data_IF_010482840887
#
_entry.id   IF_010482840887
#
_cell.length_a   1.000
_cell.length_b   1.000
_cell.length_c   1.000
_cell.angle_alpha   90.00
_cell.angle_beta   90.00
_cell.angle_gamma   90.00
#
_symmetry.space_group_name_H-M   'P 1'
#
loop_
_entity.id
_entity.type
_entity.pdbx_description
1 polymer ?
#
# COMPACT_ATOMS: atom_id res chain seq x y z
N UNK A 1 -8.93 -19.06 22.97
CA UNK A 1 -8.66 -19.96 21.73
C UNK A 1 -7.04 -19.91 21.23
N UNK A 2 -6.34 -21.00 21.45
CA UNK A 2 -4.88 -20.78 20.84
C UNK A 2 -5.03 -20.73 19.06
N UNK A 3 -4.58 -19.57 18.53
CA UNK A 3 -4.83 -19.40 17.12
C UNK A 3 -3.23 -20.01 16.60
N UNK A 4 -3.46 -21.46 16.05
CA UNK A 4 -1.99 -21.61 15.59
C UNK A 4 -1.26 -20.84 14.32
N UNK A 5 0.21 -20.94 14.51
CA UNK A 5 0.41 -19.99 13.15
C UNK A 5 0.07 -20.56 11.86
N UNK A 6 -0.44 -22.31 11.41
CA UNK A 6 -0.53 -22.17 10.39
C UNK A 6 -2.10 -21.86 9.95
N UNK A 7 -2.71 -21.28 11.09
CA UNK A 7 -4.21 -21.28 10.75
C UNK A 7 -4.69 -19.78 10.26
N UNK A 8 -3.34 -18.63 9.72
CA UNK A 8 -3.15 -17.58 9.20
C UNK A 8 -2.53 -17.24 7.73
N UNK A 9 -1.80 -18.44 7.61
CA UNK A 9 -1.15 -18.62 6.52
C UNK A 9 -2.41 -19.36 5.37
N UNK A 10 -3.04 -20.09 6.04
CA UNK A 10 -4.58 -20.42 5.63
C UNK A 10 -5.37 -19.54 4.67
N UNK A 11 -5.79 -18.05 5.97
CA UNK A 11 -6.09 -17.33 5.46
C UNK A 11 -6.12 -15.97 4.79
N UNK A 12 -4.69 -15.95 3.91
CA UNK A 12 -4.13 -14.96 3.51
C UNK A 12 -4.58 -15.46 1.64
N UNK A 13 -5.16 -14.65 1.23
CA UNK A 13 -6.65 -15.05 -0.21
C UNK A 13 -4.94 -13.98 -0.74
N UNK A 14 -4.09 -14.94 -1.80
CA UNK A 14 -3.25 -14.67 -3.18
C UNK A 14 -4.20 -14.02 -4.34
N UNK A 15 -5.45 -14.41 -4.32
CA UNK A 15 -6.47 -13.88 -5.59
C UNK A 15 -6.98 -12.08 -4.87
N UNK A 16 -7.12 -11.67 -3.31
CA UNK A 16 -7.34 -10.72 -2.64
C UNK A 16 -6.04 -9.69 -3.52
N UNK A 17 -4.59 -10.24 -3.00
CA UNK A 17 -3.15 -9.70 -2.74
C UNK A 17 -3.30 -9.59 -4.45
N UNK A 18 -3.79 -10.18 -5.19
CA UNK A 18 -3.62 -9.85 -6.95
C UNK A 18 -3.99 -9.02 -7.59
N UNK A 19 -5.84 -9.15 -7.06
CA UNK A 19 -6.50 -8.21 -7.30
C UNK A 19 -6.64 -7.21 -7.14
N UNK A 20 -6.16 -6.45 -5.66
CA UNK A 20 -5.78 -5.03 -5.16
C UNK A 20 -4.53 -4.18 -6.14
N UNK A 21 -3.91 -5.71 -6.53
CA UNK A 21 -2.05 -5.11 -6.50
C UNK A 21 -2.93 -4.82 -8.26
N UNK A 22 -3.26 -5.48 -8.78
CA UNK A 22 -3.63 -5.20 -10.54
C UNK A 22 -4.34 -3.62 -10.43
N UNK A 23 -5.05 -3.62 -9.14
CA UNK A 23 -6.32 -2.45 -9.25
C UNK A 23 -5.03 -1.33 -9.06
N UNK A 24 -4.04 -1.49 -7.70
CA UNK A 24 -3.15 -0.14 -7.86
C UNK A 24 -2.07 -0.28 -9.53
N UNK A 25 -1.78 -1.15 -10.06
CA UNK A 25 -1.12 -1.03 -11.01
C UNK A 25 -1.69 -0.29 -12.18
N UNK A 26 -2.94 -0.29 -12.04
CA UNK A 26 -4.02 0.39 -13.46
C UNK A 26 -4.22 1.83 -13.42
N UNK A 27 -3.63 2.65 -12.03
CA UNK A 27 -3.98 3.71 -11.84
C UNK A 27 -2.42 4.49 -11.86
N UNK A 28 -2.31 5.37 -12.70
CA UNK A 28 -1.28 5.52 -13.09
C UNK A 28 -0.43 6.47 -12.13
N UNK A 29 0.63 6.53 -11.85
CA UNK A 29 1.15 7.52 -10.73
C UNK A 29 2.40 7.98 -10.51
N UNK A 30 3.07 8.41 -11.55
CA UNK A 30 4.45 8.74 -11.96
C UNK A 30 4.68 10.06 -10.72
N UNK A 31 5.65 10.18 -9.98
CA UNK A 31 6.37 10.94 -8.98
C UNK A 31 5.61 12.77 -9.30
N UNK A 32 4.55 13.19 -8.18
CA UNK A 32 3.45 13.95 -8.57
C UNK A 32 2.20 13.99 -8.78
N UNK A 33 2.14 12.80 -9.39
CA UNK A 33 0.65 12.20 -9.90
C UNK A 33 0.17 11.43 -8.74
N UNK A 34 0.43 11.89 -7.39
CA UNK A 34 -0.19 10.73 -6.77
C UNK A 34 -1.17 10.56 -5.98
N UNK A 35 -1.95 11.64 -6.37
CA UNK A 35 -3.34 11.94 -5.52
C UNK A 35 -4.72 10.54 -5.70
N UNK A 36 -4.96 10.53 -6.74
CA UNK A 36 -5.50 9.57 -7.77
C UNK A 36 -5.41 8.19 -6.93
N UNK A 37 -4.20 7.55 -6.53
CA UNK A 37 -3.86 6.40 -6.42
C UNK A 37 -3.86 6.35 -4.82
N UNK A 38 -3.58 7.27 -3.95
CA UNK A 38 -4.03 7.52 -2.41
C UNK A 38 -5.66 7.39 -2.41
N UNK A 39 -6.51 8.56 -3.85
CA UNK A 39 -7.62 8.33 -3.20
C UNK A 39 -8.00 6.61 -3.32
N UNK A 40 -7.42 6.04 -4.40
CA UNK A 40 -8.23 4.71 -4.39
C UNK A 40 -7.69 4.07 -3.14
N UNK A 41 -6.69 4.11 -2.39
CA UNK A 41 -6.31 3.42 -0.80
C UNK A 41 -7.15 3.84 0.08
N UNK A 42 -8.07 5.24 0.02
CA UNK A 42 -8.42 5.57 1.09
C UNK A 42 -9.65 4.94 0.59
N UNK A 43 -10.42 4.95 -0.32
CA UNK A 43 -12.05 4.15 -0.73
C UNK A 43 -12.40 2.89 -0.31
N UNK A 44 -10.70 1.86 -0.52
CA UNK A 44 -10.59 0.79 -0.09
C UNK A 44 -10.90 0.14 0.90
N UNK A 45 -9.99 1.09 1.97
CA UNK A 45 -9.72 1.25 3.61
C UNK A 45 -10.76 1.63 3.82
N UNK A 46 -11.84 2.75 3.70
CA UNK A 46 -13.32 2.80 3.71
C UNK A 46 -14.22 2.03 3.76
N UNK A 47 -14.39 1.23 2.62
CA UNK A 47 -15.32 0.23 2.26
C UNK A 47 -15.04 -1.00 3.33
N UNK A 48 -14.12 -0.92 3.50
CA UNK A 48 -13.38 -2.35 4.70
C UNK A 48 -13.62 -1.59 6.27
N UNK A 49 -13.89 -0.36 6.85
CA UNK A 49 -13.65 -0.15 8.06
C UNK A 49 -12.73 0.24 8.64
N UNK A 50 -11.68 0.38 7.84
CA UNK A 50 -10.02 0.52 8.13
C UNK A 50 -9.91 1.76 8.84
N UNK A 51 -9.38 2.33 9.58
CA UNK A 51 -9.08 3.31 10.45
C UNK A 51 -7.44 3.64 9.63
N UNK A 52 -7.93 5.10 9.11
CA UNK A 52 -6.32 5.73 8.80
C UNK A 52 -6.55 6.83 9.20
N UNK A 53 -4.91 7.72 9.08
CA UNK A 53 -4.86 9.22 8.77
C UNK A 53 -4.14 9.45 7.42
N UNK A 54 -4.58 10.96 7.14
CA UNK A 54 -3.87 11.46 5.92
C UNK A 54 -3.15 12.66 6.27
N UNK A 55 -1.77 12.56 5.75
CA UNK A 55 -1.01 13.80 6.27
C UNK A 55 -0.80 13.81 4.45
N UNK A 56 -0.10 15.39 4.56
CA UNK A 56 0.18 15.96 3.41
C UNK A 56 1.18 17.57 3.41
N UNK A 57 2.51 17.97 3.07
CA UNK A 57 2.70 18.91 3.24
C UNK A 57 2.43 19.86 1.19
N UNK A 58 2.27 19.04 0.89
CA UNK A 58 1.67 19.28 -0.64
C UNK A 58 0.32 18.52 -0.75
N UNK A 59 -0.93 19.02 -0.73
CA UNK A 59 -2.33 18.58 -1.20
C UNK A 59 -2.32 17.20 -2.26
N UNK A 60 -1.72 17.56 -3.51
CA UNK A 60 -1.81 16.49 -4.54
C UNK A 60 -0.82 15.64 -4.56
N UNK A 61 -0.42 15.44 -3.07
CA UNK A 61 0.79 14.37 -3.38
C UNK A 61 0.64 13.43 -1.37
N UNK A 62 -0.59 13.48 -1.19
CA UNK A 62 -0.55 12.47 0.56
C UNK A 62 -0.01 11.30 0.64
N UNK A 63 -0.30 11.53 1.89
CA UNK A 63 0.48 10.14 2.60
C UNK A 63 -0.76 9.24 3.31
N UNK A 64 -1.01 8.12 3.58
CA UNK A 64 -2.07 7.53 3.76
C UNK A 64 -1.48 6.63 5.30
N UNK A 65 -1.75 6.46 6.29
CA UNK A 65 -1.56 6.19 7.58
C UNK A 65 -2.51 5.01 8.23
N UNK A 66 -2.49 3.77 7.53
CA UNK A 66 -3.50 3.26 8.40
C UNK A 66 -2.87 2.24 9.43
N UNK A 67 -4.15 2.23 10.64
CA UNK A 67 -3.51 1.45 11.76
C UNK A 67 -4.46 0.23 11.93
N UNK A 68 -4.38 -0.88 12.22
CA UNK A 68 -5.16 -1.85 13.32
C UNK A 68 -4.75 -2.49 14.55
N UNK A 69 -5.42 -2.48 15.41
CA UNK A 69 -5.05 -3.08 16.49
C UNK A 69 -5.08 -1.75 17.21
N UNK A 70 -4.45 -1.53 18.86
CA UNK A 70 -4.45 -0.50 19.71
C UNK A 70 -2.71 -0.48 20.07
N UNK A 71 -2.60 0.76 19.43
CA UNK A 71 -1.01 1.18 19.24
C UNK A 71 -0.03 1.34 21.10
N UNK A 72 -1.36 1.49 22.25
CA UNK A 72 -0.79 1.72 23.41
C UNK A 72 -0.86 0.71 24.09
N UNK A 73 -1.15 -0.47 23.46
CA UNK A 73 -1.63 -1.87 24.18
C UNK A 73 0.07 -3.04 24.18
N UNK A 74 0.49 -2.30 23.11
CA UNK A 74 1.88 -3.41 23.39
C UNK A 74 2.81 -2.57 22.09
N UNK A 75 3.90 -3.49 21.15
CA UNK A 75 4.32 -3.35 20.54
C UNK A 75 3.62 -3.01 19.09
N UNK A 76 4.28 -1.66 18.03
CA UNK A 76 3.98 -1.54 16.85
C UNK A 76 5.12 -1.85 15.66
N UNK A 77 3.93 -2.69 14.52
CA UNK A 77 4.74 -2.83 13.29
C UNK A 77 4.50 -2.12 12.14
N UNK A 78 5.30 -1.37 12.02
CA UNK A 78 5.28 -0.43 10.81
C UNK A 78 6.13 -0.67 9.46
N UNK A 79 4.75 -1.07 8.28
CA UNK A 79 5.30 -1.01 7.57
C UNK A 79 5.70 0.37 6.38
N UNK A 80 6.33 0.08 5.56
CA UNK A 80 6.21 1.40 4.86
C UNK A 80 6.46 1.23 3.26
N UNK A 81 5.67 1.57 2.25
CA UNK A 81 5.95 1.57 1.04
C UNK A 81 5.37 3.06 0.33
N UNK A 82 5.47 2.91 -0.85
CA UNK A 82 5.09 3.94 -1.52
C UNK A 82 4.50 3.39 -2.89
N UNK A 83 3.72 4.38 -3.34
CA UNK A 83 2.54 4.37 -4.79
C UNK A 83 3.35 5.20 -5.88
N UNK A 84 3.59 5.96 -5.67
CA UNK A 84 4.71 6.91 -6.91
C UNK A 84 5.56 5.67 -7.30
N UNK A 85 5.73 6.40 -9.06
CA UNK A 85 6.77 5.32 -9.66
C UNK A 85 7.42 6.18 -10.99
N UNK A 86 8.56 5.67 -10.96
CA UNK A 86 9.34 6.38 -12.39
C UNK A 86 8.46 6.34 -13.48
N UNK A 87 8.20 7.32 -14.10
CA UNK A 87 7.74 7.24 -15.44
C UNK A 87 8.00 5.97 -16.92
N UNK A 88 7.39 5.76 -17.41
CA UNK A 88 7.44 4.54 -18.69
C UNK A 88 8.06 5.70 -19.91
N UNK A 89 9.38 4.85 -20.04
CA UNK A 89 10.60 5.56 -20.82
C UNK A 89 9.79 5.33 -22.54
N UNK A 90 9.46 4.38 -22.51
CA UNK A 90 8.98 3.81 -24.08
C UNK A 90 7.60 2.88 -24.08
N UNK A 91 6.74 3.40 -24.15
CA UNK A 91 5.69 2.19 -23.94
C UNK A 91 5.72 1.13 -25.27
N UNK A 92 6.48 1.56 -26.46
CA UNK A 92 6.44 0.31 -27.52
C UNK A 92 7.43 -0.68 -26.99
N UNK A 93 7.84 -0.42 -26.59
CA UNK A 93 8.82 -1.60 -25.62
C UNK A 93 8.15 -2.60 -24.68
N UNK A 94 7.15 -2.58 -23.77
CA UNK A 94 6.06 -2.97 -23.47
C UNK A 94 5.33 -4.07 -24.09
N UNK A 95 5.33 -5.22 -23.89
CA UNK A 95 4.22 -6.19 -24.52
C UNK A 95 2.52 -6.30 -24.16
N UNK A 96 2.48 -5.40 -23.23
CA UNK A 96 1.28 -5.38 -22.55
C UNK A 96 1.01 -3.43 -22.32
N UNK A 97 -0.18 -3.03 -21.59
CA UNK A 97 0.16 -1.48 -21.61
C UNK A 97 0.67 -1.42 -20.02
N UNK A 98 1.79 -0.85 -19.97
CA UNK A 98 2.39 -0.61 -18.77
C UNK A 98 1.49 -0.10 -17.20
N UNK A 99 0.28 0.27 -17.57
CA UNK A 99 -0.60 0.62 -17.07
C UNK A 99 -2.03 -0.09 -17.04
N UNK A 100 -1.86 -1.55 -17.24
CA UNK A 100 -2.61 -2.72 -17.35
C UNK A 100 -2.01 -3.56 -16.50
N UNK A 101 -2.55 -3.67 -14.99
CA UNK A 101 -1.82 -5.08 -14.52
C UNK A 101 -2.42 -6.46 -14.86
N UNK A 102 -1.14 -7.29 -15.84
CA UNK A 102 -1.55 -8.14 -16.65
C UNK A 102 -1.03 -9.66 -15.60
N UNK A 103 -1.89 -10.39 -15.37
CA UNK A 103 -1.12 -11.66 -15.29
C UNK A 103 -0.72 -12.66 -16.26
N UNK A 104 -0.19 -13.19 -15.96
CA UNK A 104 0.81 -14.34 -17.16
C UNK A 104 0.27 -15.68 -17.07
N UNK A 105 0.10 -16.24 -18.30
CA UNK A 105 -0.71 -17.29 -18.64
C UNK A 105 -0.72 -18.45 -17.34
N UNK A 106 0.47 -18.77 -16.72
CA UNK A 106 1.00 -19.50 -15.83
C UNK A 106 0.34 -19.17 -14.17
N UNK A 107 -0.15 -17.96 -14.71
CA UNK A 107 -0.16 -17.53 -13.18
C UNK A 107 1.07 -16.56 -12.40
N UNK A 108 1.99 -17.00 -12.63
CA UNK A 108 3.40 -16.66 -11.45
C UNK A 108 3.67 -15.10 -11.47
N UNK A 109 3.09 -14.80 -12.46
CA UNK A 109 3.92 -13.14 -12.84
C UNK A 109 2.43 -11.69 -12.74
N UNK A 110 2.73 -10.91 -11.98
CA UNK A 110 1.97 -9.92 -12.35
C UNK A 110 2.86 -8.46 -13.35
N UNK A 111 2.49 -8.55 -14.22
CA UNK A 111 3.42 -7.32 -15.28
C UNK A 111 2.51 -6.17 -15.37
N UNK A 112 3.10 -4.99 -14.62
CA UNK A 112 2.77 -3.45 -15.11
C UNK A 112 3.71 -3.08 -14.48
N UNK A 113 3.99 -1.43 -14.65
CA UNK A 113 4.69 -0.17 -13.72
C UNK A 113 4.13 -0.34 -12.08
N UNK A 114 4.76 -0.24 -11.99
CA UNK A 114 4.76 -0.30 -10.35
C UNK A 114 4.59 -1.86 -10.00
N UNK A 115 4.35 -2.75 -10.54
CA UNK A 115 3.78 -3.79 -9.97
C UNK A 115 5.08 -4.48 -9.33
N UNK A 116 6.29 -4.27 -9.61
CA UNK A 116 7.34 -5.21 -8.43
C UNK A 116 7.78 -3.95 -7.34
N UNK A 117 7.65 -2.92 -8.17
CA UNK A 117 8.24 -1.34 -7.57
C UNK A 117 7.44 -0.26 -7.43
N UNK A 118 6.37 -0.18 -6.09
CA UNK A 118 6.34 -1.00 -5.08
C UNK A 118 4.72 -1.23 -4.91
N UNK A 119 3.81 -1.42 -5.88
CA UNK A 119 2.52 -1.30 -5.92
C UNK A 119 2.06 -2.88 -5.46
N UNK A 120 3.04 -3.61 -6.13
CA UNK A 120 2.11 -4.95 -5.36
C UNK A 120 2.59 -5.20 -4.27
N UNK A 121 3.40 -4.77 -3.35
CA UNK A 121 4.04 -4.79 -1.72
C UNK A 121 3.12 -4.18 -1.07
N UNK A 122 2.63 -2.68 -1.58
CA UNK A 122 1.55 -2.39 -1.13
C UNK A 122 0.14 -2.85 -1.04
N UNK A 123 -0.23 -4.04 -2.36
CA UNK A 123 -1.27 -4.49 -2.00
C UNK A 123 -0.84 -5.41 -1.11
N UNK A 124 -0.02 -6.25 -0.54
CA UNK A 124 0.35 -7.36 0.67
C UNK A 124 -0.19 -6.42 1.75
N UNK A 125 0.58 -5.47 2.11
CA UNK A 125 0.50 -4.39 2.80
C UNK A 125 -1.45 -3.79 3.53
N UNK A 126 -1.95 -3.87 2.46
CA UNK A 126 -3.49 -3.24 2.40
C UNK A 126 -4.28 -4.69 2.83
N UNK A 127 -3.96 -5.91 2.17
CA UNK A 127 -4.66 -6.89 2.43
C UNK A 127 -4.27 -7.35 3.79
N UNK A 128 -3.20 -7.28 4.17
CA UNK A 128 -2.40 -7.83 5.61
C UNK A 128 -3.50 -7.02 6.90
N UNK A 129 -3.78 -5.60 6.74
CA UNK A 129 -4.35 -4.86 7.26
C UNK A 129 -6.29 -5.41 7.66
N UNK A 130 -6.82 -5.85 6.79
CA UNK A 130 -7.45 -6.52 6.29
C UNK A 130 -7.68 -8.43 7.10
N UNK A 131 -6.59 -8.24 7.08
CA UNK A 131 -6.51 -10.15 7.68
C UNK A 131 -6.63 -9.90 9.15
N UNK A 132 -5.70 -8.54 9.51
CA UNK A 132 -5.25 -8.13 10.96
C UNK A 132 -6.75 -7.69 11.79
N UNK A 133 -7.19 -6.78 10.73
CA UNK A 133 -8.29 -5.84 12.02
C UNK A 133 -8.84 -6.57 12.66
N UNK A 134 -9.60 -7.52 12.92
CA UNK A 134 -10.17 -8.60 13.85
C UNK A 134 -9.62 -9.25 14.51
N UNK A 135 -8.38 -9.31 14.53
CA UNK A 135 -7.23 -10.65 15.31
C UNK A 135 -7.21 -10.22 16.75
N UNK A 136 -7.71 -9.46 17.23
CA UNK A 136 -7.35 -9.19 18.77
C UNK A 136 -5.92 -8.81 19.09
N UNK A 137 -5.23 -7.81 18.12
CA UNK A 137 -3.67 -8.18 18.33
C UNK A 137 -3.45 -7.40 20.19
N UNK A 138 -2.74 -7.64 20.25
CA UNK A 138 -1.75 -6.97 21.27
C UNK A 138 -0.71 -6.36 20.62
N UNK A 139 -0.99 -4.93 20.89
CA UNK A 139 0.00 -3.93 20.06
C UNK A 139 -0.78 -3.41 18.76
N UNK A 140 -0.39 -3.07 17.34
CA UNK A 140 -0.73 -2.32 15.78
C UNK A 140 0.09 -2.85 15.24
N UNK A 141 -0.71 -2.97 13.99
CA UNK A 141 0.15 -3.40 12.41
C UNK A 141 -0.62 -1.73 11.95
N UNK A 142 0.55 -1.06 11.86
CA UNK A 142 0.33 0.00 10.72
C UNK A 142 1.05 -0.55 9.36
N UNK A 143 0.34 0.38 8.51
CA UNK A 143 0.88 0.52 7.52
C UNK A 143 1.01 2.22 6.36
N UNK A 144 2.33 2.44 6.55
CA UNK A 144 2.86 3.64 5.71
C UNK A 144 3.10 4.06 4.63
N UNK A 145 1.39 4.09 3.78
CA UNK A 145 1.83 4.35 2.01
C UNK A 145 1.91 6.00 1.98
N UNK A 146 2.92 5.96 1.17
CA UNK A 146 3.85 7.48 1.12
C UNK A 146 4.09 7.58 -0.15
N UNK A 147 3.92 8.81 -1.07
CA UNK A 147 4.65 9.48 -1.96
C UNK A 147 5.85 9.76 -2.18
N UNK A 148 6.41 10.15 -3.30
CA UNK A 148 7.52 10.87 -3.84
C UNK A 148 8.89 9.72 -3.32
N UNK A 149 8.61 8.78 -3.31
CA UNK A 149 9.78 8.07 -2.61
C UNK A 149 10.96 8.20 -3.73
N UNK A 150 10.08 7.91 -5.07
CA UNK A 150 11.57 7.74 -6.69
C UNK A 150 11.97 8.87 -6.78
N UNK A 151 11.98 10.52 -5.81
CA UNK A 151 12.53 11.54 -6.28
C UNK A 151 13.11 12.35 -4.99
N UNK A 152 12.86 11.61 -4.11
CA UNK A 152 13.34 11.67 -2.92
C UNK A 152 12.45 11.92 -1.46
N UNK A 153 11.65 11.39 -1.44
CA UNK A 153 10.77 11.34 -0.10
C UNK A 153 10.56 12.11 0.42
N UNK A 154 10.84 13.73 -0.11
CA UNK A 154 10.42 14.77 0.66
C UNK A 154 8.72 14.96 1.15
N UNK A 155 8.31 14.50 0.03
CA UNK A 155 6.48 15.06 0.45
C UNK A 155 6.03 13.33 1.07
N UNK A 156 6.70 12.49 1.12
CA UNK A 156 6.38 10.79 1.57
C UNK A 156 7.00 11.06 2.88
N UNK A 157 7.74 9.55 2.99
CA UNK A 157 8.57 9.00 4.33
C UNK A 157 9.15 9.90 5.05
N UNK A 158 9.82 11.38 4.56
CA UNK A 158 10.03 12.32 5.26
C UNK A 158 9.23 13.20 6.38
N UNK A 159 8.47 13.64 5.20
CA UNK A 159 7.02 14.45 5.89
C UNK A 159 6.59 13.23 7.14
N UNK A 160 6.54 12.33 6.52
CA UNK A 160 6.02 11.12 7.87
C UNK A 160 6.48 11.24 8.42
N UNK A 161 7.97 11.12 8.79
CA UNK A 161 8.27 11.29 10.01
C UNK A 161 8.67 12.21 10.74
N UNK A 162 7.97 13.90 9.89
CA UNK A 162 8.14 15.14 10.83
C UNK A 162 6.80 15.20 11.57
N UNK A 163 6.07 14.72 10.88
CA UNK A 163 4.35 14.43 11.72
C UNK A 163 4.64 13.76 13.29
N UNK A 164 5.29 12.26 12.52
CA UNK A 164 5.72 11.13 13.72
C UNK A 164 6.29 12.23 14.70
N UNK A 165 7.43 13.21 15.05
CA UNK A 165 8.06 13.53 15.46
C UNK A 165 7.12 14.68 16.31
N UNK A 166 6.50 15.60 15.60
CA UNK A 166 5.34 16.61 15.68
C UNK A 166 4.52 15.77 17.07
N UNK A 167 4.24 14.48 16.82
CA UNK A 167 3.15 14.00 17.63
C UNK A 167 1.83 14.26 17.01
N UNK A 168 1.48 14.12 15.80
CA UNK A 168 0.33 14.21 15.33
C UNK A 168 -0.45 12.95 14.56
#
# INVERSE_FOLDING_TARGET
MTIEHSDWVDRVSRDAIVNVSKQLVSIPSVSGGELAVMTFVQQWLDERGIGYVVTANDPTRPNVIATVGDPTSGPVIAMNGHLDTVPVSDASSWRTDPFEGVVNEDGTRLYGRGASDMKSSVGVMMTMLELFRDAGLTGALQAHIVSDEEIGARFGTLHVLDEIEAGN
#
